data_IF_965571605066
#
_entry.id   IF_965571605066
#
_cell.length_a   1.000
_cell.length_b   1.000
_cell.length_c   1.000
_cell.angle_alpha   90.00
_cell.angle_beta   90.00
_cell.angle_gamma   90.00
#
_symmetry.space_group_name_H-M   'P 1'
#
loop_
_entity.id
_entity.type
_entity.pdbx_description
1 polymer ?
#
# COMPACT_ATOMS: atom_id res chain seq x y z
N UNK A 1 -2.30 14.48 52.73
CA UNK A 1 -1.59 13.38 53.24
C UNK A 1 -1.18 12.56 52.03
N UNK A 2 -0.04 12.52 51.28
CA UNK A 2 1.08 13.27 51.44
C UNK A 2 1.84 11.76 51.66
N UNK A 3 2.19 11.16 50.61
CA UNK A 3 3.56 10.04 50.58
C UNK A 3 3.34 9.80 49.45
N UNK A 4 4.48 10.17 48.47
CA UNK A 4 5.79 10.45 48.52
C UNK A 4 6.86 9.05 48.77
N UNK A 5 7.62 8.70 47.35
CA UNK A 5 8.89 7.65 47.57
C UNK A 5 8.90 6.76 46.16
N UNK A 6 9.37 6.46 45.67
CA UNK A 6 10.68 6.74 45.48
C UNK A 6 11.56 6.16 44.31
N UNK A 7 12.11 7.00 43.15
CA UNK A 7 12.61 6.17 41.60
C UNK A 7 13.73 5.66 42.34
N UNK A 8 13.69 4.89 41.82
CA UNK A 8 14.95 3.98 41.65
C UNK A 8 15.98 3.68 40.77
N UNK A 9 17.35 4.65 40.32
CA UNK A 9 18.26 4.35 39.41
C UNK A 9 18.73 2.56 39.90
N UNK A 10 18.54 2.16 38.15
CA UNK A 10 19.29 0.97 38.00
C UNK A 10 19.87 1.47 36.33
N UNK A 11 21.60 1.44 36.52
CA UNK A 11 22.46 1.29 35.65
C UNK A 11 22.88 -0.29 35.38
N UNK A 12 22.14 -0.48 34.30
CA UNK A 12 22.62 -1.79 33.22
C UNK A 12 24.06 -1.59 32.95
N UNK A 13 25.32 -1.91 33.30
CA UNK A 13 26.52 -1.42 32.67
C UNK A 13 26.24 -3.28 31.64
N UNK A 14 26.20 -3.19 30.41
CA UNK A 14 26.65 -4.37 29.64
C UNK A 14 27.45 -3.99 28.79
N UNK A 15 28.42 -4.99 28.14
CA UNK A 15 29.71 -4.58 27.57
C UNK A 15 29.52 -4.80 26.01
N UNK A 16 29.18 -4.59 25.13
CA UNK A 16 29.41 -4.75 23.96
C UNK A 16 30.41 -4.77 22.68
N UNK A 17 30.92 -5.48 22.77
CA UNK A 17 32.30 -6.06 22.27
C UNK A 17 31.40 -6.77 21.20
N UNK A 18 31.38 -6.16 19.83
CA UNK A 18 30.98 -6.55 18.91
C UNK A 18 31.80 -6.37 17.52
N UNK A 19 32.91 -6.68 16.94
CA UNK A 19 33.37 -5.98 15.72
C UNK A 19 32.58 -5.88 15.02
N UNK A 20 31.24 -5.24 14.53
CA UNK A 20 30.76 -4.97 13.29
C UNK A 20 31.17 -4.94 12.20
N UNK A 21 31.39 -5.32 11.14
CA UNK A 21 32.01 -5.44 9.50
C UNK A 21 32.55 -4.18 9.45
N UNK A 22 33.66 -4.56 8.82
CA UNK A 22 34.45 -3.25 7.74
C UNK A 22 33.80 -3.15 6.77
N UNK A 23 32.63 -2.71 6.39
CA UNK A 23 32.41 -1.96 4.83
C UNK A 23 31.39 -0.89 5.28
N UNK A 24 32.49 0.38 5.94
CA UNK A 24 31.79 1.46 6.03
C UNK A 24 32.84 2.46 5.92
N UNK A 25 34.13 2.35 4.64
CA UNK A 25 34.86 3.39 4.10
C UNK A 25 34.19 4.52 4.12
N UNK A 26 34.42 5.24 4.85
CA UNK A 26 33.89 6.97 4.99
C UNK A 26 33.99 7.34 3.81
N UNK A 27 32.32 8.00 3.38
CA UNK A 27 32.09 8.99 2.20
C UNK A 27 30.96 10.17 3.10
N UNK A 28 31.67 10.64 3.65
CA UNK A 28 30.88 12.14 4.19
C UNK A 28 30.96 12.72 3.05
N UNK A 29 30.12 13.37 2.18
CA UNK A 29 29.98 14.22 1.51
C UNK A 29 29.67 15.20 1.53
N UNK A 30 30.79 16.29 1.72
CA UNK A 30 30.76 17.42 1.60
C UNK A 30 30.04 18.38 0.46
N UNK A 31 28.59 18.97 1.03
CA UNK A 31 28.07 19.39 -0.06
C UNK A 31 29.00 21.23 -0.27
N UNK A 32 28.73 20.68 -1.67
CA UNK A 32 28.84 22.56 -2.64
C UNK A 32 27.96 22.72 -3.26
N UNK A 33 27.58 24.22 -3.03
CA UNK A 33 26.33 24.51 -4.23
C UNK A 33 27.12 25.23 -5.31
N UNK A 34 27.04 24.67 -6.42
CA UNK A 34 26.94 25.81 -7.19
C UNK A 34 25.57 26.12 -8.30
N UNK A 35 25.55 27.46 -7.82
CA UNK A 35 23.94 27.57 -8.41
C UNK A 35 23.92 28.07 -10.14
N UNK A 36 22.69 27.39 -11.12
CA UNK A 36 22.95 28.07 -12.41
C UNK A 36 21.20 28.23 -12.36
N UNK A 37 21.47 29.26 -13.36
CA UNK A 37 20.13 29.74 -13.57
C UNK A 37 19.08 29.20 -14.42
N UNK A 38 17.80 28.20 -13.78
CA UNK A 38 16.38 28.51 -14.58
C UNK A 38 15.92 27.67 -15.56
N UNK A 39 15.39 25.92 -14.99
CA UNK A 39 14.07 25.67 -16.00
C UNK A 39 13.11 25.71 -14.87
N UNK A 40 11.86 26.14 -16.01
CA UNK A 40 10.79 26.50 -15.35
C UNK A 40 10.28 24.64 -14.98
N UNK A 41 9.68 24.82 -13.53
CA UNK A 41 9.18 23.49 -13.07
C UNK A 41 7.83 23.85 -12.63
N UNK A 42 6.95 23.02 -12.84
CA UNK A 42 5.56 23.52 -12.76
C UNK A 42 5.02 22.50 -11.60
N UNK A 43 5.07 23.19 -10.05
CA UNK A 43 5.02 22.43 -9.39
C UNK A 43 3.49 22.74 -8.46
N UNK A 44 3.03 22.25 -8.45
CA UNK A 44 1.21 22.61 -7.49
C UNK A 44 1.79 22.85 -6.10
N UNK A 45 1.86 24.23 -5.76
CA UNK A 45 1.97 24.65 -4.58
C UNK A 45 0.39 25.45 -3.72
N UNK A 46 -0.05 24.44 -3.20
CA UNK A 46 -0.84 24.69 -2.01
C UNK A 46 -0.88 26.39 -1.72
N UNK A 47 -1.61 27.04 -1.82
CA UNK A 47 -1.88 28.24 -1.21
C UNK A 47 -2.11 28.23 0.19
N UNK A 48 -1.09 29.20 1.17
CA UNK A 48 -1.57 28.95 2.49
C UNK A 48 -2.85 29.85 2.53
N UNK A 49 -3.20 30.19 1.46
CA UNK A 49 -4.55 31.41 1.71
C UNK A 49 -5.59 30.72 2.05
N UNK A 50 -5.88 29.09 2.28
CA UNK A 50 -7.08 28.47 2.53
C UNK A 50 -7.52 29.11 4.10
N UNK A 51 -7.30 30.02 4.53
CA UNK A 51 -8.08 30.80 5.63
C UNK A 51 -9.31 31.81 5.18
N UNK A 52 -9.11 32.02 3.77
CA UNK A 52 -10.19 33.08 2.92
C UNK A 52 -11.19 31.93 2.29
N UNK A 53 -10.54 30.80 1.72
CA UNK A 53 -11.34 29.90 0.69
C UNK A 53 -12.26 29.09 1.68
N UNK A 54 -12.01 29.18 2.75
CA UNK A 54 -13.07 29.19 4.46
C UNK A 54 -14.51 30.13 4.45
N UNK A 55 -14.36 30.85 3.59
CA UNK A 55 -15.04 32.24 3.21
C UNK A 55 -17.05 31.57 3.36
N UNK A 56 -17.77 31.83 3.96
CA UNK A 56 -18.93 31.77 4.07
C UNK A 56 -19.72 30.33 3.57
N UNK A 57 -19.53 29.48 4.46
CA UNK A 57 -20.53 27.92 4.14
C UNK A 57 -21.88 29.03 5.15
N UNK A 58 -22.83 29.60 4.26
CA UNK A 58 -23.81 30.14 4.96
C UNK A 58 -24.76 29.08 5.02
N UNK A 59 -25.33 29.40 6.48
CA UNK A 59 -25.96 28.17 7.21
C UNK A 59 -27.29 27.56 6.33
N UNK A 60 -27.25 27.66 5.05
CA UNK A 60 -28.69 27.87 4.21
C UNK A 60 -28.01 25.91 3.20
N UNK A 61 -29.46 25.12 3.66
CA UNK A 61 -29.44 24.32 2.85
C UNK A 61 -29.07 23.93 2.18
N UNK A 62 -27.92 23.24 1.14
CA UNK A 62 -27.28 23.32 0.31
C UNK A 62 -27.35 21.86 -0.38
N UNK A 63 -28.82 21.83 -1.12
CA UNK A 63 -29.20 20.78 -2.52
C UNK A 63 -27.81 20.73 -2.96
N UNK A 64 -27.58 20.08 -3.57
CA UNK A 64 -26.43 19.61 -4.31
C UNK A 64 -27.25 19.16 -5.29
N UNK A 65 -27.30 19.31 -6.45
CA UNK A 65 -27.68 18.59 -7.80
C UNK A 65 -27.63 17.50 -7.75
N UNK A 66 -28.34 16.19 -8.69
CA UNK A 66 -28.19 15.18 -8.73
C UNK A 66 -26.89 14.70 -9.09
N UNK A 67 -25.92 14.00 -8.41
CA UNK A 67 -24.76 13.65 -8.71
C UNK A 67 -24.38 12.20 -9.83
N UNK A 68 -23.39 12.15 -10.41
CA UNK A 68 -23.65 10.60 -11.10
C UNK A 68 -22.11 10.00 -10.23
N UNK A 69 -22.32 9.10 -10.08
CA UNK A 69 -21.45 8.04 -9.37
C UNK A 69 -21.09 6.99 -9.50
N UNK A 70 -20.72 6.25 -8.73
CA UNK A 70 -20.37 4.74 -8.81
C UNK A 70 -20.93 4.18 -7.96
N UNK A 71 -21.86 3.03 -7.80
CA UNK A 71 -22.40 1.93 -6.56
C UNK A 71 -21.64 1.03 -6.61
N UNK A 72 -21.03 1.03 -5.51
CA UNK A 72 -19.98 -0.74 -5.98
C UNK A 72 -20.75 -1.61 -5.19
N UNK A 73 -20.55 -2.62 -6.04
CA UNK A 73 -21.64 -4.19 -5.44
C UNK A 73 -20.24 -5.30 -5.46
N UNK A 74 -19.83 -5.84 -4.60
CA UNK A 74 -18.77 -6.86 -4.40
C UNK A 74 -20.21 -7.97 -4.38
N UNK A 75 -19.53 -9.33 -4.97
CA UNK A 75 -20.03 -10.69 -4.68
C UNK A 75 -19.03 -11.32 -4.46
N UNK A 76 -18.90 -12.25 -3.05
CA UNK A 76 -18.01 -13.48 -3.00
C UNK A 76 -18.46 -15.08 -2.80
N UNK A 77 -17.65 -15.53 -3.12
CA UNK A 77 -17.27 -16.98 -3.03
C UNK A 77 -15.96 -17.59 -2.75
N UNK A 78 -16.73 -19.06 -2.09
CA UNK A 78 -15.63 -19.74 -1.51
C UNK A 78 -15.21 -20.68 -2.79
N UNK A 79 -14.13 -20.84 -3.24
CA UNK A 79 -13.23 -21.28 -4.55
C UNK A 79 -12.25 -22.44 -3.95
N UNK A 80 -12.74 -23.75 -3.54
CA UNK A 80 -11.53 -24.35 -3.26
C UNK A 80 -10.23 -24.97 -4.78
N UNK A 81 -10.98 -24.97 -5.65
CA UNK A 81 -10.34 -25.03 -7.10
C UNK A 81 -9.68 -24.19 -7.36
N UNK A 82 -9.43 -22.63 -6.60
CA UNK A 82 -8.66 -21.67 -6.99
C UNK A 82 -7.50 -22.11 -7.11
N UNK A 83 -6.47 -21.65 -7.60
CA UNK A 83 -5.02 -21.33 -8.22
C UNK A 83 -4.69 -20.36 -7.67
N UNK A 84 -4.89 -19.84 -6.48
CA UNK A 84 -4.19 -18.70 -6.21
C UNK A 84 -3.96 -19.32 -4.56
N UNK A 85 -2.72 -19.02 -4.05
CA UNK A 85 -2.54 -19.50 -2.66
C UNK A 85 -1.11 -19.44 -2.38
N UNK A 86 -0.83 -19.20 -0.86
CA UNK A 86 0.44 -18.92 -0.07
C UNK A 86 1.00 -19.87 -0.28
N UNK A 87 2.27 -19.67 -0.86
CA UNK A 87 3.42 -20.62 -0.87
C UNK A 87 4.88 -20.29 0.04
N UNK A 88 5.34 -21.54 0.32
CA UNK A 88 6.53 -20.94 1.20
C UNK A 88 7.57 -21.36 0.51
N UNK A 89 8.76 -20.13 0.61
CA UNK A 89 10.30 -19.89 -0.15
C UNK A 89 10.85 -19.89 0.21
N UNK A 90 11.31 -19.43 1.35
CA UNK A 90 12.91 -19.77 2.11
C UNK A 90 12.65 -19.51 3.55
N UNK A 91 13.56 -20.07 4.70
CA UNK A 91 13.72 -19.05 5.85
C UNK A 91 15.14 -18.90 6.36
N UNK A 92 15.56 -18.20 6.98
CA UNK A 92 16.81 -17.29 7.11
C UNK A 92 16.70 -18.07 8.79
N UNK A 93 18.54 -17.81 8.70
CA UNK A 93 18.82 -18.34 10.61
C UNK A 93 18.19 -17.52 11.58
N UNK A 94 17.32 -16.60 11.04
CA UNK A 94 16.74 -15.73 12.39
C UNK A 94 15.20 -16.23 12.40
N UNK A 95 14.62 -17.02 11.91
CA UNK A 95 13.50 -17.06 11.49
C UNK A 95 12.53 -16.32 11.07
N UNK A 96 12.96 -15.80 9.71
CA UNK A 96 12.24 -14.84 9.13
C UNK A 96 12.04 -15.60 7.98
N UNK A 97 10.79 -15.93 7.60
CA UNK A 97 10.37 -16.72 6.55
C UNK A 97 9.41 -15.95 5.25
N UNK A 98 10.29 -16.44 4.05
CA UNK A 98 9.40 -15.60 2.94
C UNK A 98 8.73 -16.21 2.32
N UNK A 99 6.99 -15.77 2.27
CA UNK A 99 6.09 -16.32 1.44
C UNK A 99 5.90 -16.01 0.19
N UNK A 100 5.20 -16.64 -0.92
CA UNK A 100 4.95 -16.18 -2.11
C UNK A 100 3.68 -16.36 -2.33
N UNK A 101 3.01 -15.12 -2.24
CA UNK A 101 1.28 -15.14 -2.78
C UNK A 101 1.66 -15.25 -4.41
N UNK A 102 0.72 -16.44 -4.85
CA UNK A 102 0.90 -16.98 -5.95
C UNK A 102 -0.20 -17.24 -6.67
N UNK A 103 -0.66 -17.11 -7.98
CA UNK A 103 -1.58 -18.05 -8.76
C UNK A 103 -2.61 -16.87 -9.93
N UNK A 104 -3.22 -17.71 -9.91
CA UNK A 104 -4.19 -17.26 -11.90
C UNK A 104 -5.34 -16.86 -10.97
N UNK A 105 -6.06 -15.93 -11.45
CA UNK A 105 -7.70 -15.24 -11.16
C UNK A 105 -8.03 -15.68 -12.72
N UNK A 106 -9.55 -15.85 -12.38
CA UNK A 106 -10.18 -16.03 -13.53
C UNK A 106 -10.32 -15.80 -14.59
N UNK A 107 -10.25 -14.33 -14.66
CA UNK A 107 -10.09 -13.02 -15.68
C UNK A 107 -8.53 -12.85 -15.55
N UNK A 108 -7.53 -13.67 -14.98
CA UNK A 108 -5.94 -13.36 -15.54
C UNK A 108 -5.97 -13.29 -17.02
N UNK A 109 -5.02 -12.44 -17.67
CA UNK A 109 -4.25 -12.29 -19.14
C UNK A 109 -3.61 -13.43 -18.86
N UNK A 110 -4.06 -14.18 -20.12
CA UNK A 110 -3.06 -15.74 -20.16
C UNK A 110 -1.63 -15.90 -20.30
N UNK A 111 -1.34 -16.36 -19.44
CA UNK A 111 0.67 -16.44 -19.45
C UNK A 111 1.04 -15.36 -17.97
N UNK A 112 0.01 -14.95 -17.63
CA UNK A 112 0.93 -14.25 -16.27
C UNK A 112 -0.30 -14.65 -15.35
N UNK A 113 0.61 -14.66 -14.09
CA UNK A 113 0.43 -14.65 -13.03
C UNK A 113 0.21 -14.13 -12.03
N UNK A 114 -0.42 -13.51 -11.08
CA UNK A 114 -0.45 -12.50 -9.91
C UNK A 114 0.33 -13.29 -9.22
N UNK A 115 1.60 -12.74 -8.68
CA UNK A 115 3.02 -12.71 -7.50
C UNK A 115 3.15 -12.03 -6.84
N UNK A 116 3.14 -12.15 -5.67
CA UNK A 116 4.30 -11.06 -5.11
C UNK A 116 4.96 -11.55 -3.69
N UNK A 117 6.54 -11.96 -3.08
CA UNK A 117 6.50 -11.88 -1.52
C UNK A 117 5.76 -11.61 -0.47
N UNK A 118 5.96 -11.81 0.69
CA UNK A 118 5.57 -11.43 2.06
C UNK A 118 6.53 -11.89 2.82
N UNK A 119 6.76 -11.31 3.78
CA UNK A 119 7.79 -11.55 4.83
C UNK A 119 7.34 -11.89 6.27
N UNK A 120 7.38 -13.32 7.17
CA UNK A 120 7.13 -13.34 8.17
C UNK A 120 8.08 -13.93 9.58
N UNK A 121 8.30 -12.83 10.82
CA UNK A 121 9.21 -13.55 11.68
C UNK A 121 8.26 -14.70 12.22
N UNK A 122 7.96 -15.65 11.43
CA UNK A 122 7.52 -17.09 12.03
C UNK A 122 8.45 -18.57 11.32
N UNK A 123 8.59 -19.17 12.71
CA UNK A 123 9.55 -20.24 12.30
C UNK A 123 8.51 -21.33 12.29
N UNK A 124 8.69 -22.36 10.76
CA UNK A 124 8.49 -23.12 9.96
C UNK A 124 8.95 -24.18 10.27
N UNK A 125 9.00 -24.05 12.05
CA UNK A 125 9.21 -25.60 12.40
C UNK A 125 7.93 -26.70 12.38
N UNK A 126 7.71 -27.61 11.40
CA UNK A 126 6.89 -28.41 10.49
C UNK A 126 6.01 -29.11 11.94
N UNK A 127 6.79 -29.58 13.47
CA UNK A 127 6.09 -29.82 14.43
C UNK A 127 5.27 -28.54 15.37
N UNK A 128 5.58 -27.68 14.69
CA UNK A 128 4.61 -26.83 15.80
C UNK A 128 2.94 -26.37 15.06
N UNK A 129 2.09 -26.72 14.75
CA UNK A 129 0.64 -26.83 14.43
C UNK A 129 0.02 -25.68 14.83
N UNK A 130 0.37 -25.15 16.38
CA UNK A 130 -0.55 -24.48 17.17
C UNK A 130 -1.15 -23.25 16.58
N UNK A 131 -0.28 -22.84 15.42
CA UNK A 131 -0.48 -21.78 15.12
C UNK A 131 0.08 -21.57 13.48
N UNK A 132 -0.33 -21.59 12.73
CA UNK A 132 0.50 -21.48 10.74
C UNK A 132 0.75 -19.65 10.93
N UNK A 133 0.63 -19.52 9.54
CA UNK A 133 1.63 -18.57 9.27
C UNK A 133 0.83 -17.58 9.24
N UNK A 134 1.17 -16.07 9.63
CA UNK A 134 -0.09 -15.11 10.13
C UNK A 134 0.25 -14.38 8.70
N UNK A 135 -0.19 -15.10 7.65
CA UNK A 135 0.32 -14.46 6.28
C UNK A 135 -1.27 -14.33 5.77
N UNK A 136 -2.09 -13.07 5.27
CA UNK A 136 -2.59 -13.06 4.28
C UNK A 136 -2.36 -12.34 3.21
N UNK A 137 -3.13 -12.24 2.17
CA UNK A 137 -2.87 -11.32 0.80
C UNK A 137 -3.81 -11.67 0.12
N UNK A 138 -4.13 -10.32 -0.71
CA UNK A 138 -5.25 -10.82 -2.02
C UNK A 138 -4.27 -9.86 -3.42
N UNK A 139 -4.67 -10.36 -4.66
CA UNK A 139 -4.52 -9.66 -6.15
C UNK A 139 -6.00 -9.75 -6.50
N UNK A 140 -5.35 -8.41 -7.39
CA UNK A 140 -6.82 -7.73 -7.84
C UNK A 140 -6.57 -8.12 -9.44
N UNK A 141 -7.40 -8.36 -10.27
CA UNK A 141 -7.24 -8.71 -11.47
C UNK A 141 -8.88 -7.60 -12.63
N UNK A 142 -8.13 -6.60 -12.56
CA UNK A 142 -8.83 -5.62 -13.70
C UNK A 142 -8.87 -5.93 -15.30
N UNK A 143 -10.32 -6.78 -16.34
CA UNK A 143 -10.38 -6.68 -17.02
C UNK A 143 -11.18 -6.43 -17.97
N UNK A 144 -11.30 -5.29 -18.26
CA UNK A 144 -12.24 -4.44 -19.52
C UNK A 144 -12.61 -5.22 -20.55
N UNK A 145 -11.47 -5.81 -21.57
CA UNK A 145 -11.86 -6.20 -22.67
C UNK A 145 -12.80 -7.46 -22.81
N UNK A 146 -12.78 -8.55 -21.70
CA UNK A 146 -13.61 -9.87 -21.53
C UNK A 146 -14.76 -9.74 -20.83
N UNK A 147 -15.11 -9.04 -20.14
CA UNK A 147 -16.27 -9.15 -18.99
C UNK A 147 -16.90 -7.90 -17.95
N UNK A 148 -16.28 -7.13 -17.92
CA UNK A 148 -16.14 -5.96 -17.30
C UNK A 148 -16.17 -6.34 -15.63
N UNK A 149 -15.49 -7.77 -15.34
CA UNK A 149 -15.88 -8.65 -13.99
C UNK A 149 -14.41 -8.10 -13.60
N UNK A 150 -14.38 -7.40 -12.54
CA UNK A 150 -12.85 -6.58 -11.55
C UNK A 150 -12.79 -8.06 -10.80
N UNK A 151 -12.37 -8.26 -10.40
CA UNK A 151 -12.01 -9.71 -9.29
C UNK A 151 -11.13 -9.40 -8.57
N UNK A 152 -10.99 -9.99 -7.14
CA UNK A 152 -9.99 -9.78 -6.05
C UNK A 152 -10.17 -11.58 -5.41
N UNK A 153 -9.06 -11.91 -5.32
CA UNK A 153 -8.66 -13.33 -5.29
C UNK A 153 -8.01 -12.91 -3.57
N UNK A 154 -7.84 -13.86 -2.75
CA UNK A 154 -7.75 -13.76 -0.96
C UNK A 154 -7.38 -15.29 -1.05
N UNK A 155 -5.42 -15.21 -0.17
CA UNK A 155 -4.57 -15.89 -0.50
C UNK A 155 -4.39 -15.65 1.41
N UNK A 156 -4.68 -17.16 1.81
CA UNK A 156 -4.51 -16.90 3.83
C UNK A 156 -3.75 -18.44 4.35
N UNK A 157 -2.56 -17.90 5.13
CA UNK A 157 -2.04 -19.03 5.85
C UNK A 157 -3.01 -19.60 6.88
N UNK A 158 -2.58 -20.53 7.72
CA UNK A 158 -3.79 -21.27 8.64
C UNK A 158 -4.20 -20.52 9.58
N UNK A 159 -3.78 -19.03 10.31
CA UNK A 159 -4.12 -18.54 11.04
C UNK A 159 -5.09 -17.49 10.56
N UNK A 160 -5.75 -18.15 9.24
CA UNK A 160 -6.61 -16.67 8.81
C UNK A 160 -7.65 -17.52 8.28
N UNK A 161 -7.40 -19.14 7.81
CA UNK A 161 -7.70 -20.06 7.18
C UNK A 161 -9.37 -20.16 6.36
N UNK A 162 -10.31 -19.64 7.81
CA UNK A 162 -11.73 -19.13 6.91
C UNK A 162 -11.62 -17.89 5.88
N UNK A 163 -10.62 -17.19 5.60
CA UNK A 163 -10.55 -16.48 4.78
C UNK A 163 -10.04 -16.99 3.20
N UNK A 164 -9.11 -18.12 3.60
CA UNK A 164 -8.63 -18.20 2.51
C UNK A 164 -9.33 -19.27 1.41
N UNK A 165 -8.83 -18.89 -0.04
CA UNK A 165 -9.38 -19.65 -1.40
C UNK A 165 -10.89 -18.70 -1.40
N UNK A 166 -10.68 -17.57 -0.70
CA UNK A 166 -12.30 -16.39 -1.07
C UNK A 166 -11.63 -15.72 -2.97
N UNK A 167 -12.97 -15.92 -3.40
CA UNK A 167 -12.96 -14.69 -4.76
C UNK A 167 -14.37 -13.63 -4.69
N UNK A 168 -13.73 -12.78 -4.94
CA UNK A 168 -14.94 -11.46 -4.86
C UNK A 168 -15.04 -11.11 -6.49
N UNK A 169 -15.81 -11.04 -7.24
CA UNK A 169 -16.54 -10.56 -8.10
C UNK A 169 -16.71 -8.79 -7.54
N UNK A 170 -16.58 -7.85 -8.17
CA UNK A 170 -16.72 -6.72 -7.97
C UNK A 170 -17.34 -5.61 -9.58
N UNK A 171 -18.55 -5.07 -9.04
CA UNK A 171 -18.91 -4.41 -10.01
C UNK A 171 -19.24 -2.98 -9.87
N UNK A 172 -19.19 -2.09 -11.08
CA UNK A 172 -19.20 -0.54 -10.47
C UNK A 172 -20.36 -0.18 -11.17
N UNK A 173 -21.80 -0.21 -10.45
CA UNK A 173 -23.28 0.34 -11.41
C UNK A 173 -22.86 1.92 -11.18
N UNK A 174 -23.11 2.46 -12.43
CA UNK A 174 -23.29 3.83 -12.85
C UNK A 174 -24.69 4.77 -11.91
N UNK A 175 -24.50 5.47 -11.16
CA UNK A 175 -25.66 5.48 -10.44
C UNK A 175 -26.14 7.27 -10.17
N UNK A 176 -27.07 8.13 -10.25
CA UNK A 176 -27.11 9.24 -10.19
C UNK A 176 -27.39 9.20 -8.05
N UNK A 177 -27.27 10.01 -7.54
CA UNK A 177 -27.04 9.85 -5.85
C UNK A 177 -27.61 11.46 -5.70
N UNK A 178 -28.62 12.02 -5.04
CA UNK A 178 -28.85 12.89 -4.29
C UNK A 178 -28.83 13.27 -2.97
N UNK A 179 -27.71 14.20 -2.72
CA UNK A 179 -26.62 14.06 -1.84
C UNK A 179 -27.70 15.93 -0.84
N UNK A 180 -27.98 15.44 0.09
CA UNK A 180 -28.08 16.96 1.08
C UNK A 180 -27.57 16.89 2.15
N UNK A 181 -26.83 18.10 2.41
CA UNK A 181 -25.96 18.34 3.10
C UNK A 181 -26.84 19.57 4.23
N UNK A 182 -26.98 18.73 5.67
CA UNK A 182 -27.85 19.39 6.62
C UNK A 182 -26.39 19.69 7.81
N UNK A 183 -26.09 21.55 7.45
CA UNK A 183 -25.27 21.72 8.46
C UNK A 183 -25.55 22.14 9.74
N UNK A 184 -26.83 22.21 9.80
CA UNK A 184 -27.64 22.33 11.50
C UNK A 184 -27.58 21.43 12.07
N UNK A 185 -27.83 20.31 11.30
CA UNK A 185 -27.53 18.89 12.15
C UNK A 185 -26.41 17.96 11.86
N UNK A 186 -25.05 18.44 11.04
CA UNK A 186 -24.12 17.66 10.91
C UNK A 186 -24.34 16.34 10.28
N UNK A 187 -25.68 16.29 8.91
CA UNK A 187 -26.12 15.37 8.80
C UNK A 187 -26.01 14.96 7.36
N UNK A 188 -25.47 14.17 6.56
CA UNK A 188 -25.35 14.01 5.00
C UNK A 188 -26.07 12.86 4.44
N UNK A 189 -27.10 13.34 4.13
CA UNK A 189 -28.03 12.05 3.61
C UNK A 189 -27.90 11.69 2.06
N UNK A 190 -27.39 10.25 1.93
CA UNK A 190 -27.01 10.15 0.13
C UNK A 190 -27.76 9.51 -0.12
N UNK A 191 -28.30 9.33 -1.10
CA UNK A 191 -30.31 8.65 -1.32
C UNK A 191 -29.73 8.46 -3.08
N UNK A 192 -29.87 7.02 -3.34
CA UNK A 192 -29.72 6.63 -5.02
C UNK A 192 -30.96 6.85 -5.63
N UNK A 193 -30.93 7.19 -6.80
CA UNK A 193 -31.85 7.81 -7.51
C UNK A 193 -31.68 6.87 -8.53
N UNK A 194 -33.42 6.04 -8.86
CA UNK A 194 -33.42 5.28 -9.82
C UNK A 194 -33.69 5.69 -11.14
N UNK A 195 -32.38 6.68 -11.95
CA UNK A 195 -32.89 7.15 -13.41
C UNK A 195 -31.84 6.40 -14.08
N UNK A 196 -32.66 5.50 -15.13
CA UNK A 196 -31.68 4.62 -16.49
C UNK A 196 -31.28 5.09 -17.18
N UNK A 197 -30.85 6.52 -17.38
CA UNK A 197 -30.63 6.90 -18.50
C UNK A 197 -29.64 7.65 -18.16
N UNK A 198 -28.07 7.18 -17.40
CA UNK A 198 -27.36 7.95 -16.79
C UNK A 198 -25.98 8.12 -18.22
N UNK A 199 -25.04 9.26 -18.37
CA UNK A 199 -23.98 8.95 -18.58
C UNK A 199 -22.86 8.61 -17.67
N UNK A 200 -21.91 7.83 -17.91
CA UNK A 200 -20.90 7.58 -17.31
C UNK A 200 -20.05 8.66 -16.49
N UNK A 201 -19.86 8.85 -15.55
CA UNK A 201 -19.07 9.81 -15.40
C UNK A 201 -17.61 9.87 -15.61
N UNK A 202 -17.36 8.73 -15.89
CA UNK A 202 -15.84 8.04 -16.16
C UNK A 202 -15.67 7.04 -17.05
N UNK A 203 -16.50 7.39 -18.74
CA UNK A 203 -16.48 6.30 -19.48
C UNK A 203 -14.76 6.01 -20.04
N UNK A 204 -13.60 5.72 -19.49
CA UNK A 204 -12.07 5.44 -19.76
C UNK A 204 -12.37 4.22 -19.00
N UNK A 205 -12.82 4.14 -17.78
CA UNK A 205 -12.52 2.77 -17.28
C UNK A 205 -11.33 2.90 -16.30
N UNK A 206 -10.53 4.19 -16.48
CA UNK A 206 -9.30 4.07 -15.52
C UNK A 206 -9.83 4.66 -14.10
N UNK A 207 -10.53 5.57 -13.78
CA UNK A 207 -10.94 5.45 -12.37
C UNK A 207 -10.92 3.97 -11.70
N UNK A 208 -12.12 3.20 -12.54
CA UNK A 208 -12.43 1.94 -11.71
C UNK A 208 -10.70 0.98 -11.82
N UNK A 209 -10.24 1.14 -12.89
CA UNK A 209 -8.93 0.48 -12.71
C UNK A 209 -7.85 0.93 -11.45
N UNK A 210 -7.87 1.94 -11.28
CA UNK A 210 -7.03 2.71 -10.06
C UNK A 210 -7.52 2.44 -9.05
N UNK A 211 -8.70 2.29 -8.87
CA UNK A 211 -9.44 1.89 -7.77
C UNK A 211 -9.01 0.28 -7.28
N UNK A 212 -9.26 -0.14 -8.24
CA UNK A 212 -9.15 -1.92 -8.02
C UNK A 212 -7.14 -2.00 -8.03
N UNK A 213 -6.78 -1.11 -8.41
CA UNK A 213 -5.00 -1.17 -8.49
C UNK A 213 -4.39 -0.78 -6.88
N UNK A 214 -4.69 0.30 -6.26
CA UNK A 214 -5.17 1.12 -5.21
C UNK A 214 -5.13 -0.53 -4.41
N UNK A 215 -6.83 -0.89 -4.41
CA UNK A 215 -6.76 -1.90 -3.32
C UNK A 215 -5.22 -3.08 -3.82
N UNK A 216 -5.16 -3.40 -4.67
CA UNK A 216 -3.88 -4.35 -4.90
C UNK A 216 -2.69 -4.01 -3.93
N UNK A 217 -2.06 -2.45 -4.32
CA UNK A 217 -1.64 -2.51 -3.27
C UNK A 217 -1.33 -2.43 -1.99
N UNK A 218 -2.63 -2.02 -1.21
CA UNK A 218 -3.33 -2.06 0.28
C UNK A 218 -2.38 -3.53 -0.11
N UNK A 219 -2.86 -4.71 -0.04
CA UNK A 219 -2.83 -6.00 0.63
C UNK A 219 -0.69 -5.91 0.35
N UNK A 220 0.02 -5.60 -0.40
CA UNK A 220 1.30 -5.47 -0.90
C UNK A 220 1.98 -4.77 0.52
N UNK A 221 1.17 -4.11 0.83
CA UNK A 221 2.26 -2.80 1.86
C UNK A 221 1.76 -2.78 3.72
N UNK A 222 1.06 -3.71 3.44
CA UNK A 222 -0.04 -3.82 4.96
C UNK A 222 0.74 -5.07 5.97
N UNK A 223 1.03 -5.99 5.28
CA UNK A 223 1.81 -7.41 5.82
C UNK A 223 2.77 -6.71 6.57
N UNK A 224 3.19 -7.12 8.02
CA UNK A 224 4.49 -6.89 9.08
C UNK A 224 5.00 -8.14 9.24
N UNK A 225 5.83 -8.69 9.98
CA UNK A 225 6.71 -9.42 9.45
C UNK A 225 6.31 -10.11 11.09
N UNK A 226 5.38 -9.47 12.05
CA UNK A 226 4.57 -10.73 13.17
C UNK A 226 3.52 -10.82 12.81
N UNK A 227 2.44 -10.19 12.02
CA UNK A 227 1.30 -9.83 11.88
C UNK A 227 0.57 -9.48 10.43
N UNK A 228 -0.50 -9.97 9.74
CA UNK A 228 -0.83 -9.40 8.85
C UNK A 228 -2.54 -8.67 9.34
N UNK A 229 -1.50 -7.12 8.78
CA UNK A 229 -2.88 -5.82 9.71
C UNK A 229 -4.25 -6.44 8.49
N UNK A 230 -4.16 -6.81 7.64
CA UNK A 230 -5.73 -7.01 6.55
C UNK A 230 -5.94 -8.17 7.30
N UNK A 231 -5.62 -9.05 7.37
CA UNK A 231 -5.92 -10.46 8.19
C UNK A 231 -6.42 -10.63 9.42
N UNK A 232 -6.31 -10.06 10.28
CA UNK A 232 -6.21 -9.35 11.42
C UNK A 232 -7.68 -8.75 11.62
N UNK A 233 -7.84 -7.54 10.08
CA UNK A 233 -8.80 -6.39 10.20
C UNK A 233 -10.00 -6.77 9.95
N UNK A 234 -9.84 -7.96 8.48
CA UNK A 234 -10.99 -8.94 7.66
C UNK A 234 -11.70 -9.74 9.14
N UNK A 235 -10.48 -10.59 9.97
CA UNK A 235 -11.29 -11.46 10.72
C UNK A 235 -11.76 -10.79 11.99
N UNK A 236 -11.53 -9.93 12.39
CA UNK A 236 -12.57 -9.23 13.30
C UNK A 236 -13.31 -8.54 12.87
N UNK A 237 -13.40 -7.96 11.36
CA UNK A 237 -15.08 -7.86 10.95
C UNK A 237 -15.98 -9.31 10.88
N UNK A 238 -15.11 -10.75 10.49
CA UNK A 238 -15.94 -11.38 10.38
C UNK A 238 -16.30 -12.07 12.00
N UNK A 239 -15.87 -11.88 12.48
CA UNK A 239 -16.04 -12.08 14.11
C UNK A 239 -17.26 -11.20 14.75
N UNK A 240 -17.01 -9.87 14.27
CA UNK A 240 -17.90 -8.90 14.63
C UNK A 240 -19.13 -9.26 13.80
N UNK A 241 -19.49 -9.48 12.63
CA UNK A 241 -20.84 -10.23 11.83
C UNK A 241 -21.34 -11.81 12.63
N UNK A 242 -20.32 -12.35 12.97
CA UNK A 242 -21.06 -13.70 13.28
C UNK A 242 -21.52 -13.09 15.08
N UNK A 243 -21.28 -12.30 15.80
CA UNK A 243 -21.56 -12.10 17.09
C UNK A 243 -22.61 -11.31 16.69
N UNK A 244 -23.28 -11.06 15.66
CA UNK A 244 -24.65 -10.22 15.82
C UNK A 244 -25.73 -11.50 16.07
N UNK A 245 -26.65 -10.75 16.85
CA UNK A 245 -27.68 -11.48 17.56
C UNK A 245 -28.81 -11.69 16.86
N UNK A 246 -28.85 -10.80 15.55
CA UNK A 246 -29.96 -11.29 14.65
C UNK A 246 -29.81 -11.84 13.16
N UNK A 247 -28.41 -12.46 13.17
CA UNK A 247 -28.03 -13.09 12.28
C UNK A 247 -27.89 -14.68 12.13
N UNK A 248 -29.29 -15.13 11.50
CA UNK A 248 -29.39 -16.75 11.85
C UNK A 248 -28.89 -17.35 10.35
N UNK A 249 -27.72 -16.87 9.80
CA UNK A 249 -26.81 -17.18 8.66
C UNK A 249 -25.73 -18.35 8.88
N UNK A 250 -25.38 -19.31 8.38
CA UNK A 250 -24.14 -19.86 8.17
C UNK A 250 -22.64 -18.87 9.02
N UNK A 251 -21.78 -19.96 9.23
CA UNK A 251 -21.09 -19.36 9.47
C UNK A 251 -19.74 -19.16 8.36
N UNK A 252 -19.99 -19.68 7.38
CA UNK A 252 -18.85 -19.38 5.89
C UNK A 252 -20.12 -18.28 4.63
N UNK A 253 -21.07 -17.96 5.21
CA UNK A 253 -21.98 -16.68 4.53
C UNK A 253 -21.91 -15.92 5.45
N UNK A 254 -21.73 -15.96 6.59
CA UNK A 254 -21.48 -14.32 7.70
C UNK A 254 -19.93 -14.09 7.06
N UNK A 255 -19.17 -15.00 6.84
CA UNK A 255 -17.44 -14.96 7.11
C UNK A 255 -17.44 -13.72 5.23
N UNK A 256 -18.91 -14.34 4.23
CA UNK A 256 -18.25 -14.49 2.68
C UNK A 256 -18.68 -12.62 3.13
N UNK A 257 -19.95 -12.43 3.75
CA UNK A 257 -20.95 -11.31 3.62
C UNK A 257 -19.79 -10.19 4.63
N UNK A 258 -18.89 -10.64 5.81
CA UNK A 258 -18.32 -9.88 6.39
C UNK A 258 -17.17 -9.29 4.98
N UNK A 259 -16.61 -10.40 4.60
CA UNK A 259 -15.34 -9.94 3.50
C UNK A 259 -15.68 -9.04 2.29
N UNK A 260 -16.88 -9.29 2.45
CA UNK A 260 -18.09 -8.33 1.23
C UNK A 260 -18.37 -7.08 1.42
N UNK A 261 -18.80 -6.69 2.80
CA UNK A 261 -19.06 -5.42 3.15
C UNK A 261 -17.31 -4.80 3.68
N UNK A 262 -16.53 -5.46 3.57
CA UNK A 262 -15.44 -4.81 3.93
C UNK A 262 -14.56 -4.52 2.72
N UNK A 263 -14.45 -5.20 1.54
CA UNK A 263 -14.38 -4.60 0.35
C UNK A 263 -14.93 -3.28 -0.54
N UNK A 264 -16.79 -3.27 0.29
CA UNK A 264 -17.14 -2.43 -0.52
C UNK A 264 -16.96 -0.85 0.00
N UNK A 265 -16.79 -1.28 1.71
CA UNK A 265 -16.23 0.02 2.38
C UNK A 265 -14.72 0.56 1.94
N UNK A 266 -13.96 -0.55 2.02
CA UNK A 266 -12.63 -0.47 1.00
C UNK A 266 -12.75 0.72 -0.04
N UNK A 267 -13.33 0.40 -1.10
CA UNK A 267 -13.96 0.94 -2.51
C UNK A 267 -14.27 2.04 -2.54
N UNK A 268 -15.30 2.26 -1.58
CA UNK A 268 -16.04 4.05 -1.57
C UNK A 268 -14.75 4.26 -0.88
N UNK A 269 -13.90 4.27 0.06
CA UNK A 269 -13.08 5.18 0.86
C UNK A 269 -12.16 5.57 -0.46
N UNK A 270 -11.67 4.54 -1.27
CA UNK A 270 -10.70 4.87 -2.01
C UNK A 270 -11.46 5.83 -3.57
N UNK A 271 -12.54 5.36 -3.84
CA UNK A 271 -13.47 6.31 -4.97
C UNK A 271 -13.77 7.72 -3.99
N UNK A 272 -13.58 7.97 -3.03
CA UNK A 272 -14.07 9.15 -2.25
C UNK A 272 -12.47 10.03 -2.20
N UNK A 273 -11.41 8.99 -2.05
CA UNK A 273 -9.92 9.50 -1.53
C UNK A 273 -9.69 10.04 -3.02
N UNK A 274 -10.21 9.30 -4.56
CA UNK A 274 -10.03 10.07 -5.38
C UNK A 274 -10.54 11.05 -6.23
N UNK A 275 -12.25 10.92 -5.45
CA UNK A 275 -13.19 12.18 -5.83
C UNK A 275 -12.32 13.39 -4.98
N UNK A 276 -12.10 13.39 -3.75
CA UNK A 276 -11.19 14.33 -2.73
C UNK A 276 -10.48 14.86 -3.54
N UNK A 277 -9.56 14.31 -4.02
CA UNK A 277 -8.40 14.88 -4.76
C UNK A 277 -8.02 15.72 -5.65
N UNK A 278 -9.39 15.28 -6.72
CA UNK A 278 -10.06 15.68 -7.85
C UNK A 278 -10.36 17.50 -7.11
N UNK A 279 -11.34 17.42 -6.56
CA UNK A 279 -11.81 18.70 -5.78
C UNK A 279 -10.39 19.44 -5.25
N UNK A 280 -9.83 18.90 -4.47
CA UNK A 280 -8.43 20.02 -3.99
C UNK A 280 -7.36 20.23 -5.68
N UNK A 281 -7.52 19.69 -6.15
CA UNK A 281 -6.16 19.78 -7.10
C UNK A 281 -7.19 20.73 -8.62
N UNK A 282 -9.02 21.02 -8.32
CA UNK A 282 -9.21 21.98 -9.40
C UNK A 282 -9.03 23.67 -9.36
N UNK A 283 -8.42 24.09 -7.98
CA UNK A 283 -8.29 25.37 -7.75
C UNK A 283 -6.46 25.35 -7.85
N UNK A 284 -6.00 24.60 -7.49
CA UNK A 284 -4.73 24.83 -7.39
C UNK A 284 -3.49 24.55 -7.95
N UNK A 285 -3.66 25.60 -9.11
CA UNK A 285 -2.60 25.60 -10.33
C UNK A 285 -2.15 27.05 -10.04
N UNK A 286 -1.26 27.39 -9.31
CA UNK A 286 -0.24 28.97 -9.64
C UNK A 286 0.96 28.10 -10.14
N UNK A 287 1.10 29.16 -11.11
CA UNK A 287 2.48 29.18 -11.96
C UNK A 287 3.62 30.10 -10.90
N UNK A 288 4.54 29.38 -10.61
CA UNK A 288 5.88 30.44 -9.21
C UNK A 288 7.03 29.62 -10.15
N UNK A 289 7.50 31.15 -9.83
CA UNK A 289 9.02 31.06 -10.72
C UNK A 289 10.04 29.53 -9.83
N UNK A 290 10.53 28.71 -9.93
CA UNK A 290 11.09 27.54 -9.50
C UNK A 290 12.39 27.43 -9.26
N UNK A 291 13.53 28.58 -8.33
CA UNK A 291 14.87 28.20 -8.52
C UNK A 291 15.17 27.02 -7.99
N UNK A 292 15.53 26.12 -9.30
CA UNK A 292 15.90 24.67 -8.40
C UNK A 292 17.61 24.95 -8.28
N UNK A 293 17.70 24.23 -7.29
CA UNK A 293 19.34 24.37 -6.22
C UNK A 293 19.38 22.98 -6.79
N UNK A 294 19.99 22.07 -7.33
CA UNK A 294 20.19 20.71 -7.36
C UNK A 294 21.55 20.45 -6.42
N UNK A 295 21.41 19.91 -5.36
CA UNK A 295 22.69 19.67 -4.43
C UNK A 295 23.36 18.59 -5.36
N UNK A 296 24.50 18.91 -6.00
CA UNK A 296 25.33 17.55 -6.43
C UNK A 296 26.15 17.22 -5.49
N UNK A 297 25.89 16.07 -5.08
CA UNK A 297 26.28 15.20 -4.08
C UNK A 297 27.43 14.63 -4.16
N UNK A 298 28.43 15.54 -4.02
CA UNK A 298 29.80 15.21 -3.94
C UNK A 298 30.25 13.64 -3.53
N UNK A 299 30.05 12.54 -3.44
CA UNK A 299 30.85 11.58 -2.70
C UNK A 299 31.99 11.15 -2.84
N UNK A 300 32.73 11.82 -1.54
CA UNK A 300 34.13 11.37 -1.28
C UNK A 300 35.20 12.41 -1.24
N UNK A 301 36.27 12.81 -0.60
CA UNK A 301 36.91 13.78 -0.45
C UNK A 301 38.05 13.82 -1.60
N UNK A 302 38.41 14.87 -2.50
CA UNK A 302 39.31 14.40 -3.44
C UNK A 302 40.80 14.04 -3.12
N UNK A 303 41.09 13.94 -2.12
CA UNK A 303 42.81 13.34 -1.48
C UNK A 303 42.13 11.65 -1.48
N UNK A 304 41.21 11.00 -1.28
CA UNK A 304 41.04 9.70 -1.24
C UNK A 304 40.88 8.87 -2.80
N UNK A 305 40.08 9.94 -3.71
CA UNK A 305 40.02 9.88 -5.23
C UNK A 305 41.28 9.50 -5.97
N UNK A 306 42.24 10.43 -5.61
CA UNK A 306 43.60 10.54 -6.17
C UNK A 306 44.67 9.56 -5.54
N UNK A 307 44.11 8.80 -4.41
CA UNK A 307 45.32 8.15 -3.83
C UNK A 307 44.29 6.55 -4.44
N UNK A 308 43.29 6.31 -4.48
CA UNK A 308 42.97 5.36 -4.36
C UNK A 308 43.10 5.09 -6.57
N UNK A 309 43.55 6.09 -7.32
CA UNK A 309 43.49 6.07 -8.44
C UNK A 309 45.14 5.77 -8.73
N UNK A 310 46.12 6.68 -8.08
CA UNK A 310 47.81 5.99 -7.67
C UNK A 310 47.69 4.82 -7.61
N UNK A 311 47.19 4.13 -6.26
CA UNK A 311 47.45 2.70 -5.87
C UNK A 311 47.24 1.82 -7.37
N UNK A 312 46.17 2.04 -7.95
CA UNK A 312 45.50 1.30 -9.22
C UNK A 312 46.67 0.97 -10.43
N UNK A 313 46.96 2.27 -10.35
CA UNK A 313 47.76 2.34 -11.65
C UNK A 313 49.55 2.07 -11.16
N UNK A 314 49.77 2.20 -9.75
CA UNK A 314 50.56 1.36 -9.42
C UNK A 314 50.93 -0.17 -9.23
N UNK A 315 49.53 -0.68 -9.06
CA UNK A 315 49.93 -2.22 -9.20
C UNK A 315 49.46 -2.77 -10.51
N UNK A 316 48.60 -1.90 -11.73
CA UNK A 316 49.26 -1.91 -12.83
C UNK A 316 50.58 -2.09 -13.51
N UNK A 317 51.22 -1.44 -12.93
CA UNK A 317 52.67 -0.90 -13.67
C UNK A 317 53.52 -2.40 -13.34
N UNK A 318 53.43 -2.50 -12.28
CA UNK A 318 54.00 -3.67 -10.98
C UNK A 318 53.38 -4.96 -12.04
N UNK A 319 52.59 -5.45 -12.42
CA UNK A 319 51.86 -6.29 -13.24
C UNK A 319 52.53 -6.65 -14.46
N UNK A 320 52.68 -5.36 -14.96
CA UNK A 320 52.97 -5.25 -16.34
C UNK A 320 54.98 -5.53 -16.33
N UNK A 321 55.28 -5.17 -15.05
CA UNK A 321 57.16 -5.63 -14.92
C UNK A 321 56.89 -6.67 -14.77
N UNK A 322 56.56 -7.72 -14.24
CA UNK A 322 56.43 -8.55 -13.95
C UNK A 322 56.21 -9.78 -14.96
N UNK A 323 54.93 -9.24 -15.74
CA UNK A 323 54.70 -9.46 -17.13
C UNK A 323 56.13 -9.92 -17.97
N UNK A 324 56.45 -9.05 -17.75
CA UNK A 324 57.54 -8.58 -18.76
C UNK A 324 58.43 -9.42 -18.25
N UNK A 325 59.05 -9.59 -17.41
CA UNK A 325 60.08 -10.66 -16.62
C UNK A 325 59.99 -12.08 -16.60
N UNK A 326 58.59 -12.51 -17.00
CA UNK A 326 58.15 -13.70 -17.54
C UNK A 326 58.03 -14.07 -18.61
N UNK A 327 58.53 -12.94 -19.38
CA UNK A 327 58.61 -13.30 -21.10
C UNK A 327 59.96 -13.74 -21.13
N UNK A 328 60.70 -13.72 -20.38
CA UNK A 328 62.00 -13.78 -20.96
C UNK A 328 63.01 -15.21 -20.46
#
# INVERSE_FOLDING_TARGET
MGLGTLYHNRAIKSPSRAPGALWAGALTPLLTTVVRDGALLQISVYSEDTRNGLGGWDNEFQLIGPEAGYNTNVACTKNSSADFAVQWISSDEFYVTTWEINGYLPNSVPGNNENYPTVTWYSTNPNNTENGPPVLGWSVVVNTDVDDRNMIAIAAGETFQSLNQTQCRVIFTVQEFSVSVNMTEQTISVTSLKNSNITDPEPTGRLVNNAMWSLNLLSRMTDSLYVSTLGNTLQKNVNNTLNRPDLNVSTEEATLSAIFDSFTAMLDEILVAYGSSQIALQNATTSTGVISILPAVKVGNSYYIFATIGINIFLLLAVLIEAIRLRF
#
